data_IF_554853967115
#
_entry.id   IF_554853967115
#
_cell.length_a   1.000
_cell.length_b   1.000
_cell.length_c   1.000
_cell.angle_alpha   90.00
_cell.angle_beta   90.00
_cell.angle_gamma   90.00
#
_symmetry.space_group_name_H-M   'P 1'
#
loop_
_entity.id
_entity.type
_entity.pdbx_description
1 polymer ?
#
# COMPACT_ATOMS: atom_id res chain seq x y z
N UNK A 1 -3.42 5.57 4.80
CA UNK A 1 -2.25 4.80 4.87
C UNK A 1 -0.83 4.80 3.46
N UNK A 2 -1.59 5.43 2.45
CA UNK A 2 -0.62 5.82 1.31
C UNK A 2 0.25 7.01 1.52
N UNK A 3 -0.17 7.64 1.76
CA UNK A 3 0.97 9.28 2.54
C UNK A 3 1.98 8.82 3.21
N UNK A 4 1.63 7.57 4.24
CA UNK A 4 2.62 7.32 4.99
C UNK A 4 3.71 6.41 4.54
N UNK A 5 3.55 5.16 3.33
CA UNK A 5 3.92 4.22 2.74
C UNK A 5 4.66 5.30 1.39
N UNK A 6 4.46 6.44 1.07
CA UNK A 6 4.81 7.51 0.22
C UNK A 6 6.27 8.16 1.01
N UNK A 7 6.40 8.37 2.37
CA UNK A 7 7.33 8.72 3.21
C UNK A 7 8.75 8.20 3.00
N UNK A 8 8.39 6.35 2.88
CA UNK A 8 9.47 5.70 2.64
C UNK A 8 9.26 5.08 1.28
N UNK A 9 9.09 5.17 0.17
CA UNK A 9 8.96 5.17 -0.84
C UNK A 9 10.10 5.54 -1.69
N UNK A 10 11.09 5.04 -2.51
CA UNK A 10 11.35 5.49 -3.90
C UNK A 10 10.88 5.71 -5.02
N UNK A 11 11.13 6.62 -6.00
CA UNK A 11 10.38 6.56 -7.06
C UNK A 11 11.09 5.76 -8.36
N UNK A 12 12.18 5.94 -8.08
CA UNK A 12 13.75 5.72 -9.05
C UNK A 12 13.53 3.88 -9.58
N UNK A 13 13.67 4.12 -10.08
CA UNK A 13 13.41 2.71 -11.02
C UNK A 13 14.04 1.29 -10.73
N UNK A 14 15.34 1.57 -10.25
CA UNK A 14 16.25 1.03 -9.61
C UNK A 14 16.30 0.56 -7.92
N UNK A 15 15.88 1.43 -7.61
CA UNK A 15 15.31 1.17 -5.99
C UNK A 15 14.16 1.45 -5.65
N UNK A 16 12.68 1.12 -6.50
CA UNK A 16 11.59 1.47 -6.08
C UNK A 16 11.54 -0.41 -5.52
N UNK A 17 11.46 -1.07 -5.83
CA UNK A 17 11.52 -2.46 -5.31
C UNK A 17 12.56 -2.79 -3.84
N UNK A 18 13.47 -2.24 -3.50
CA UNK A 18 14.38 -2.29 -2.48
C UNK A 18 13.78 -1.35 -1.56
N UNK A 19 13.21 -0.21 -1.98
CA UNK A 19 12.19 0.70 -0.80
C UNK A 19 11.01 -0.19 -0.10
N UNK A 20 10.48 -0.90 -0.93
CA UNK A 20 8.99 -1.50 -0.66
C UNK A 20 9.77 -2.62 -0.04
N UNK A 21 11.06 -3.43 -0.03
CA UNK A 21 11.60 -4.02 1.17
C UNK A 21 12.09 -3.53 2.27
N UNK A 22 12.38 -2.82 2.03
CA UNK A 22 12.45 -1.99 3.43
C UNK A 22 11.36 -1.40 4.14
N UNK A 23 10.32 -1.10 3.55
CA UNK A 23 9.14 -0.43 3.90
C UNK A 23 8.59 -1.67 4.78
N UNK A 24 8.81 -3.54 4.95
CA UNK A 24 8.30 -4.34 4.75
C UNK A 24 8.98 -4.85 6.58
N UNK A 25 10.17 -4.90 6.04
CA UNK A 25 11.26 -5.44 6.78
C UNK A 25 11.90 -4.74 7.88
N UNK A 26 12.14 -2.99 7.68
CA UNK A 26 12.87 -2.16 8.54
C UNK A 26 12.11 -0.86 9.41
N UNK A 27 10.88 -1.03 8.59
CA UNK A 27 9.99 -0.03 9.18
C UNK A 27 8.86 -0.38 9.75
N UNK A 28 8.69 -0.24 11.55
CA UNK A 28 7.95 -0.21 12.16
C UNK A 28 6.56 -0.43 11.88
N UNK A 29 5.66 -1.90 12.06
CA UNK A 29 4.43 -1.81 11.27
C UNK A 29 4.58 -1.87 10.00
N UNK A 30 5.27 -1.71 9.08
CA UNK A 30 5.39 -1.54 7.81
C UNK A 30 4.97 -2.51 7.23
N UNK A 31 4.99 -3.61 7.43
CA UNK A 31 4.22 -4.43 6.77
C UNK A 31 2.88 -4.76 7.01
N UNK A 32 2.33 -4.27 8.01
CA UNK A 32 0.93 -4.26 8.10
C UNK A 32 0.06 -2.78 7.73
N UNK A 33 0.46 -1.63 7.82
CA UNK A 33 0.73 -0.41 6.83
C UNK A 33 0.37 -0.94 5.53
N UNK A 34 1.36 -1.64 4.90
CA UNK A 34 1.51 -2.26 3.18
C UNK A 34 0.11 -3.01 2.77
N UNK A 35 0.02 -4.17 3.86
CA UNK A 35 -1.30 -5.21 3.64
C UNK A 35 -2.63 -4.01 3.96
N UNK A 36 -2.46 -3.65 5.16
CA UNK A 36 -4.25 -2.45 4.65
C UNK A 36 -4.11 -1.75 3.52
N UNK A 37 -3.05 -1.20 3.15
CA UNK A 37 -3.61 -0.35 1.90
C UNK A 37 -3.67 -1.13 0.45
N UNK A 38 -2.91 -2.51 1.05
CA UNK A 38 -3.40 -3.26 -1.02
C UNK A 38 -4.86 -3.93 -0.53
N UNK A 39 -5.46 -4.28 0.75
CA UNK A 39 -6.20 -4.89 0.72
C UNK A 39 -7.41 -3.79 0.73
N UNK A 40 -7.12 -2.50 1.24
CA UNK A 40 -7.92 -1.71 1.39
C UNK A 40 -8.61 -1.33 0.02
N UNK A 41 -7.57 -1.26 -0.86
CA UNK A 41 -8.07 -0.89 -2.91
C UNK A 41 -8.60 -2.13 -2.95
N UNK A 42 -8.79 -3.38 -2.71
CA UNK A 42 -9.69 -4.42 -3.16
C UNK A 42 -10.78 -4.42 -2.38
N UNK A 43 -11.09 -3.78 -1.25
CA UNK A 43 -12.55 -3.50 -0.40
C UNK A 43 -12.89 -2.00 -1.14
N UNK A 44 -12.54 -1.12 -1.72
CA UNK A 44 -12.90 -0.12 -2.20
C UNK A 44 -13.36 -0.48 -3.77
N UNK A 45 -13.09 -1.40 -4.41
CA UNK A 45 -13.51 -1.65 -5.38
C UNK A 45 -14.77 -2.63 -5.38
N UNK A 46 -14.94 -3.50 -4.37
CA UNK A 46 -15.85 -4.04 -3.56
C UNK A 46 -17.00 -3.08 -2.91
N UNK A 47 -16.97 -2.35 -2.83
CA UNK A 47 -17.94 -1.21 -1.96
C UNK A 47 -18.30 -0.65 -3.03
N UNK A 48 -17.22 -0.16 -4.07
CA UNK A 48 -18.26 0.20 -5.72
C UNK A 48 -18.64 -0.29 -6.26
N UNK A 49 -18.62 -1.81 -6.45
CA UNK A 49 -19.76 -2.32 -7.51
C UNK A 49 -20.95 -3.06 -6.63
N UNK A 50 -20.99 -3.06 -5.58
CA UNK A 50 -21.85 -2.80 -4.21
C UNK A 50 -23.13 -1.42 -4.41
N UNK A 51 -22.17 -0.33 -4.49
CA UNK A 51 -22.89 0.29 -5.09
C UNK A 51 -23.05 1.51 -6.33
N UNK A 52 -22.63 0.63 -7.31
CA UNK A 52 -23.22 0.77 -8.62
C UNK A 52 -24.22 -0.21 -8.80
N UNK A 53 -24.16 -1.70 -8.12
CA UNK A 53 -25.58 -2.76 -8.16
C UNK A 53 -26.70 -2.41 -7.27
N UNK A 54 -26.69 -1.12 -6.53
CA UNK A 54 -27.70 -1.31 -5.73
C UNK A 54 -28.53 0.05 -6.84
#
# INVERSE_FOLDING_TARGET
>A
SGLFLAMHYTSDTLTAFSSVAHICRDVNYGWLIRYIHANGASLFFVCLYLHIGR
#
